data_IF_367546227220
#
_entry.id   IF_367546227220
#
_cell.length_a   1.000
_cell.length_b   1.000
_cell.length_c   1.000
_cell.angle_alpha   90.00
_cell.angle_beta   90.00
_cell.angle_gamma   90.00
#
_symmetry.space_group_name_H-M   'P 1'
#
loop_
_entity.id
_entity.type
_entity.pdbx_description
1 polymer ?
#
# COMPACT_ATOMS: atom_id res chain seq x y z
N UNK A 1 4.44 -4.72 9.50
CA UNK A 1 4.53 -4.05 8.70
C UNK A 1 5.53 -3.72 8.14
N UNK A 2 5.47 -2.97 6.58
CA UNK A 2 6.41 -2.60 6.14
C UNK A 2 7.28 -1.31 6.41
N UNK A 3 6.48 -0.82 7.26
CA UNK A 3 6.94 0.79 8.07
C UNK A 3 7.80 0.68 9.02
N UNK A 4 9.02 1.13 9.27
CA UNK A 4 9.94 1.15 10.29
C UNK A 4 9.51 1.97 11.49
N UNK A 5 9.23 3.47 10.88
CA UNK A 5 8.95 4.69 11.60
C UNK A 5 7.60 5.31 10.92
N UNK A 6 6.51 5.88 11.93
CA UNK A 6 5.70 6.01 12.08
C UNK A 6 5.70 7.57 12.95
N UNK A 7 5.18 8.60 11.64
CA UNK A 7 5.30 10.28 12.79
C UNK A 7 4.54 11.19 12.02
N UNK A 8 3.52 10.00 11.29
CA UNK A 8 2.03 10.95 10.57
C UNK A 8 0.79 10.44 11.19
N UNK A 9 0.98 9.84 12.53
CA UNK A 9 0.17 9.95 13.18
C UNK A 9 -0.40 10.51 14.33
N UNK A 10 -1.70 11.38 13.90
CA UNK A 10 -1.78 12.29 14.90
C UNK A 10 -1.70 12.06 16.47
N UNK A 11 -1.32 12.67 17.12
CA UNK A 11 -1.29 12.73 18.85
C UNK A 11 0.12 11.76 19.30
N UNK A 12 0.66 10.75 17.97
CA UNK A 12 1.52 10.23 18.55
C UNK A 12 2.62 10.35 17.56
N UNK A 13 3.63 11.14 18.39
CA UNK A 13 5.11 12.41 17.81
C UNK A 13 5.58 10.85 17.11
N UNK A 14 5.84 9.77 17.35
CA UNK A 14 6.64 8.66 17.03
C UNK A 14 6.19 7.45 16.88
N UNK A 15 5.90 6.48 16.69
CA UNK A 15 5.77 4.84 16.96
C UNK A 15 6.03 4.08 15.70
N UNK A 16 7.00 2.95 16.51
CA UNK A 16 7.06 2.01 15.29
C UNK A 16 5.65 1.20 14.68
N UNK A 17 5.52 0.55 13.36
CA UNK A 17 4.61 -0.56 12.74
C UNK A 17 4.23 -1.47 13.94
N UNK A 18 5.37 -2.12 14.70
CA UNK A 18 4.96 -3.55 15.41
C UNK A 18 4.37 -2.68 17.11
N UNK A 19 4.81 -1.69 17.19
CA UNK A 19 4.43 -1.25 18.63
C UNK A 19 2.75 -0.68 18.70
N UNK A 20 2.67 -0.02 17.25
CA UNK A 20 1.06 0.02 17.31
C UNK A 20 0.63 -1.11 17.13
N UNK A 21 0.59 -1.69 16.40
CA UNK A 21 -0.07 -2.85 16.46
C UNK A 21 -0.91 -3.35 17.77
N UNK A 22 1.01 -3.61 18.54
CA UNK A 22 0.62 -4.42 19.57
C UNK A 22 -0.52 -3.43 20.32
N UNK A 23 -0.26 -2.39 20.26
CA UNK A 23 -1.30 -1.45 21.51
C UNK A 23 -2.90 -1.41 20.58
N UNK A 24 -3.09 -1.70 19.16
CA UNK A 24 -4.44 -1.57 18.80
C UNK A 24 -5.04 -3.17 19.08
N UNK A 25 -4.28 -4.31 19.16
CA UNK A 25 -4.42 -5.43 20.04
C UNK A 25 -5.12 -5.37 21.33
N UNK A 26 -4.40 -4.93 21.95
CA UNK A 26 -4.17 -4.86 23.60
C UNK A 26 -5.64 -3.96 23.74
N UNK A 27 -5.62 -2.56 22.96
CA UNK A 27 -7.32 -2.65 23.04
C UNK A 27 -8.54 -3.13 22.87
N UNK A 28 -8.36 -3.89 21.79
CA UNK A 28 -9.46 -4.49 21.44
C UNK A 28 -9.21 -5.93 22.06
N UNK A 29 -9.06 -6.57 23.17
CA UNK A 29 -9.08 -7.50 23.89
C UNK A 29 -9.36 -6.39 25.10
N UNK A 30 -9.76 -5.32 25.59
CA UNK A 30 -10.71 -4.93 26.61
C UNK A 30 -12.33 -5.05 26.35
N UNK A 31 -12.47 -5.28 25.19
CA UNK A 31 -13.84 -5.44 24.89
C UNK A 31 -14.06 -6.81 24.78
N UNK A 32 -15.65 -7.54 24.30
CA UNK A 32 -15.46 -8.93 24.62
C UNK A 32 -16.24 -9.02 23.07
N UNK A 33 -14.55 -9.13 22.07
CA UNK A 33 -14.62 -9.74 20.90
C UNK A 33 -13.59 -10.85 20.61
N UNK A 34 -14.59 -11.95 19.99
CA UNK A 34 -13.15 -13.37 19.68
C UNK A 34 -12.18 -12.80 18.17
N UNK A 35 -11.04 -12.86 18.87
CA UNK A 35 -9.71 -12.73 17.95
C UNK A 35 -9.60 -14.37 17.50
N UNK A 36 -9.55 -14.39 15.93
CA UNK A 36 -9.42 -15.44 15.48
C UNK A 36 -8.24 -14.94 14.40
N UNK A 37 -6.83 -15.40 14.95
CA UNK A 37 -5.84 -15.39 14.24
C UNK A 37 -5.10 -16.43 13.50
N UNK A 38 -4.35 -16.12 12.36
CA UNK A 38 -3.80 -17.41 11.53
C UNK A 38 -4.83 -18.06 10.62
N UNK A 39 -6.16 -17.31 10.20
CA UNK A 39 -6.87 -17.74 9.75
C UNK A 39 -7.55 -16.90 8.40
N UNK A 40 -6.94 -17.05 7.09
CA UNK A 40 -7.56 -16.71 6.29
C UNK A 40 -8.99 -17.16 5.43
N UNK A 41 -9.62 -15.88 5.24
CA UNK A 41 -11.24 -15.95 4.35
C UNK A 41 -10.50 -16.24 2.81
N UNK A 42 -11.47 -17.30 2.33
CA UNK A 42 -11.32 -17.68 1.21
C UNK A 42 -12.50 -17.32 0.14
N UNK A 43 -13.63 -17.14 1.05
CA UNK A 43 -15.22 -16.71 0.36
C UNK A 43 -15.99 -15.84 1.20
N UNK A 44 -16.53 -14.77 0.78
CA UNK A 44 -17.78 -14.45 1.34
C UNK A 44 -18.84 -14.26 0.26
N UNK A 45 -19.96 -14.45 0.99
CA UNK A 45 -21.40 -15.24 0.42
C UNK A 45 -22.90 -14.40 1.26
N UNK A 46 -23.59 -14.03 0.41
CA UNK A 46 -24.86 -13.83 0.88
C UNK A 46 -25.33 -14.64 0.47
N UNK A 47 -26.46 -15.42 2.13
CA UNK A 47 -27.28 -17.09 2.19
C UNK A 47 -28.59 -16.21 2.06
N UNK A 48 -29.68 -16.87 1.47
CA UNK A 48 -31.08 -17.26 1.96
C UNK A 48 -32.11 -16.57 3.33
N UNK A 49 -30.94 -16.85 4.21
CA UNK A 49 -31.75 -16.48 5.05
C UNK A 49 -31.22 -14.78 5.87
N UNK A 50 -30.62 -14.08 4.37
CA UNK A 50 -30.23 -12.30 4.84
C UNK A 50 -28.65 -12.37 5.71
N UNK A 51 -28.60 -13.73 6.24
CA UNK A 51 -26.63 -13.72 6.77
C UNK A 51 -26.10 -13.64 5.36
N UNK A 52 -24.58 -13.25 6.02
CA UNK A 52 -23.44 -13.19 5.32
C UNK A 52 -22.40 -14.45 5.74
N UNK A 53 -22.11 -15.52 4.84
CA UNK A 53 -20.98 -16.74 5.12
C UNK A 53 -19.94 -16.02 4.93
N UNK A 54 -19.12 -16.32 5.69
CA UNK A 54 -17.64 -15.90 5.34
C UNK A 54 -16.79 -17.18 5.69
N UNK A 55 -16.14 -18.21 4.37
CA UNK A 55 -15.38 -19.41 4.68
C UNK A 55 -13.72 -19.43 4.43
N UNK A 56 -13.55 -19.92 5.54
CA UNK A 56 -12.12 -19.79 5.68
C UNK A 56 -10.95 -20.83 5.04
N UNK A 57 -9.95 -20.98 4.95
CA UNK A 57 -9.03 -21.96 4.13
C UNK A 57 -9.21 -23.15 4.87
N UNK A 58 -8.98 -23.51 6.14
CA UNK A 58 -9.53 -24.86 6.92
C UNK A 58 -10.78 -25.45 6.72
N UNK A 59 -11.96 -24.75 5.92
CA UNK A 59 -13.20 -25.54 5.55
C UNK A 59 -13.87 -24.93 6.87
N UNK A 60 -13.90 -23.91 7.92
CA UNK A 60 -14.80 -23.65 8.40
C UNK A 60 -15.61 -22.68 7.72
N UNK A 61 -16.68 -22.32 7.92
CA UNK A 61 -17.68 -21.59 7.67
C UNK A 61 -18.12 -20.58 9.03
N UNK A 62 -18.28 -19.43 9.26
CA UNK A 62 -18.99 -18.14 9.95
C UNK A 62 -20.43 -17.66 9.19
N UNK A 63 -20.98 -17.56 10.07
CA UNK A 63 -22.09 -17.26 9.64
C UNK A 63 -22.75 -15.41 10.29
N UNK A 64 -22.64 -14.52 9.62
CA UNK A 64 -22.55 -13.14 10.23
C UNK A 64 -24.02 -12.21 9.95
N UNK A 65 -24.24 -11.48 10.23
CA UNK A 65 -25.36 -10.37 10.21
C UNK A 65 -24.99 -9.48 9.41
N UNK A 66 -23.78 -9.01 9.71
CA UNK A 66 -23.26 -7.79 8.92
C UNK A 66 -21.65 -8.38 8.61
N UNK A 67 -20.58 -7.89 8.18
CA UNK A 67 -18.90 -8.28 7.82
C UNK A 67 -18.28 -6.83 6.99
N UNK A 68 -17.15 -6.49 7.86
CA UNK A 68 -17.02 -5.58 7.42
C UNK A 68 -15.61 -5.87 6.42
N UNK A 69 -14.85 -5.70 5.72
CA UNK A 69 -14.23 -6.09 5.04
C UNK A 69 -12.85 -5.12 5.36
N UNK A 70 -11.73 -5.08 5.97
CA UNK A 70 -10.44 -4.58 6.49
C UNK A 70 -9.74 -5.00 6.16
N UNK A 71 -9.23 -5.89 4.38
CA UNK A 71 -8.37 -6.74 4.34
C UNK A 71 -7.26 -6.47 3.65
N UNK A 72 -6.69 -4.49 3.55
CA UNK A 72 -5.99 -4.08 3.52
C UNK A 72 -5.29 -4.13 1.66
N UNK A 73 -3.89 -3.86 1.60
CA UNK A 73 -3.36 -4.23 0.30
C UNK A 73 -2.07 -3.92 0.41
N UNK A 74 -0.96 -4.58 -0.07
CA UNK A 74 -0.48 -5.20 -0.48
C UNK A 74 0.86 -4.22 -1.48
N UNK A 75 1.80 -3.86 -0.88
CA UNK A 75 2.60 -3.27 -2.38
C UNK A 75 3.15 -4.16 -3.38
N UNK A 76 2.98 -3.92 -4.52
CA UNK A 76 3.80 -4.23 -5.62
C UNK A 76 5.21 -4.23 -5.94
N UNK A 77 5.61 -5.64 -5.95
CA UNK A 77 6.91 -5.70 -6.00
C UNK A 77 7.71 -5.69 -7.43
N UNK A 78 9.04 -5.06 -7.38
CA UNK A 78 9.99 -5.48 -8.80
C UNK A 78 9.99 -6.96 -9.09
N UNK A 79 10.27 -7.83 -7.96
CA UNK A 79 10.57 -9.07 -8.06
C UNK A 79 11.93 -9.24 -8.65
N UNK A 80 12.75 -8.61 -8.46
CA UNK A 80 14.07 -8.28 -8.73
C UNK A 80 15.21 -9.03 -7.38
N UNK A 81 16.26 -10.10 -7.62
CA UNK A 81 17.25 -10.04 -6.63
C UNK A 81 17.51 -8.55 -6.02
N UNK A 82 17.76 -9.51 -5.07
CA UNK A 82 17.96 -7.81 -3.87
C UNK A 82 16.81 -7.40 -3.27
N UNK A 83 15.83 -6.86 -4.16
CA UNK A 83 14.90 -6.88 -3.37
C UNK A 83 14.23 -7.01 -1.89
N UNK A 84 14.21 -8.42 -1.71
CA UNK A 84 13.50 -8.82 -0.23
C UNK A 84 14.63 -8.64 0.81
N UNK A 85 16.33 -9.05 0.08
CA UNK A 85 17.48 -8.65 1.07
C UNK A 85 17.29 -7.63 1.70
N UNK A 86 17.27 -6.42 0.84
CA UNK A 86 17.33 -4.93 1.44
C UNK A 86 16.10 -4.24 2.03
N UNK A 87 15.11 -5.07 2.05
CA UNK A 87 13.90 -4.44 2.45
C UNK A 87 13.89 -3.70 3.88
N UNK A 88 13.47 -2.98 3.91
CA UNK A 88 13.85 -1.64 5.41
C UNK A 88 15.12 -1.40 5.58
N UNK A 89 15.96 -2.40 4.62
CA UNK A 89 17.72 -1.60 4.59
C UNK A 89 18.31 -0.69 3.40
N UNK A 90 17.04 -0.10 2.91
CA UNK A 90 17.54 0.78 1.62
C UNK A 90 15.95 0.69 0.80
N UNK A 91 15.68 -0.58 0.26
CA UNK A 91 14.30 -0.81 -0.24
C UNK A 91 13.30 -0.49 0.31
N UNK A 92 12.56 0.38 0.13
CA UNK A 92 11.12 1.18 0.97
C UNK A 92 10.40 1.37 -0.07
N UNK A 93 8.54 1.46 0.34
CA UNK A 93 7.35 1.49 -0.48
C UNK A 93 7.03 2.29 0.22
N UNK A 94 7.02 3.32 1.34
CA UNK A 94 5.86 4.62 1.60
C UNK A 94 7.41 5.84 1.68
N UNK A 95 6.91 6.36 0.82
CA UNK A 95 7.65 7.84 0.65
C UNK A 95 7.60 8.35 2.07
N UNK A 96 6.73 9.18 2.58
CA UNK A 96 5.87 9.97 3.49
C UNK A 96 6.50 9.38 4.47
N UNK A 97 6.73 7.91 4.55
CA UNK A 97 7.08 6.94 5.96
C UNK A 97 8.80 7.37 6.41
N UNK A 98 9.33 6.94 5.03
CA UNK A 98 10.72 6.47 4.67
C UNK A 98 11.68 7.63 4.45
N UNK A 99 11.01 8.40 3.75
CA UNK A 99 12.11 9.57 3.05
C UNK A 99 12.56 10.50 3.97
N UNK A 100 12.35 10.71 5.57
CA UNK A 100 13.03 10.58 6.53
C UNK A 100 14.54 10.50 6.63
N UNK A 101 14.46 9.63 6.74
CA UNK A 101 15.55 8.00 6.80
C UNK A 101 16.78 8.84 5.48
N UNK A 102 16.36 9.05 4.42
CA UNK A 102 17.53 9.02 3.13
C UNK A 102 18.03 10.92 3.16
N UNK A 103 17.72 11.60 4.38
CA UNK A 103 18.31 12.95 4.07
C UNK A 103 19.47 12.99 3.86
N UNK A 104 19.56 13.64 2.61
CA UNK A 104 21.06 14.62 1.86
C UNK A 104 21.53 13.14 1.21
N UNK A 105 20.94 11.75 0.88
CA UNK A 105 21.45 10.67 -0.02
C UNK A 105 20.83 10.59 -1.02
N UNK A 106 21.46 10.13 -1.98
CA UNK A 106 20.44 9.86 -3.44
C UNK A 106 19.82 8.63 -3.23
N UNK A 107 18.81 8.92 -4.17
CA UNK A 107 17.26 7.55 -3.86
C UNK A 107 17.02 7.38 -5.26
N UNK A 108 16.29 6.26 -5.27
CA UNK A 108 15.23 6.01 -7.18
C UNK A 108 14.70 6.25 -6.28
N UNK A 109 13.25 6.25 -6.81
CA UNK A 109 12.24 5.93 -7.47
C UNK A 109 11.73 5.55 -8.57
N UNK A 110 10.96 3.53 -8.27
CA UNK A 110 10.64 2.93 -9.35
C UNK A 110 8.96 3.02 -9.79
N UNK A 111 8.92 3.50 -11.00
CA UNK A 111 7.75 4.20 -11.52
C UNK A 111 7.41 4.89 -12.03
N UNK A 112 6.62 5.80 -13.14
CA UNK A 112 6.51 6.92 -13.66
C UNK A 112 5.11 6.94 -14.11
N UNK A 113 4.10 6.58 -13.31
CA UNK A 113 3.08 7.20 -12.66
C UNK A 113 2.76 8.29 -11.76
N UNK A 114 1.61 8.46 -11.26
CA UNK A 114 1.40 9.85 -10.40
C UNK A 114 2.03 10.05 -9.22
N UNK A 115 1.86 8.00 -8.50
CA UNK A 115 2.83 8.10 -6.97
C UNK A 115 3.64 8.30 -7.41
N UNK A 116 4.57 7.73 -7.88
CA UNK A 116 6.38 7.87 -8.64
C UNK A 116 6.58 9.14 -8.62
N UNK A 117 5.63 10.09 -9.66
CA UNK A 117 6.41 11.43 -9.86
C UNK A 117 6.22 12.33 -8.71
N UNK A 118 4.68 12.09 -7.62
CA UNK A 118 4.65 12.53 -6.52
C UNK A 118 5.64 12.42 -5.55
N UNK A 119 5.81 11.25 -5.52
CA UNK A 119 7.21 10.53 -4.43
C UNK A 119 8.70 11.29 -4.94
N UNK A 120 8.65 11.41 -6.15
CA UNK A 120 10.24 11.79 -6.29
C UNK A 120 10.14 13.32 -6.28
N UNK A 121 8.85 14.15 -6.68
CA UNK A 121 9.01 15.82 -5.84
C UNK A 121 8.94 16.00 -4.96
N UNK A 122 8.48 15.31 -3.93
CA UNK A 122 8.22 15.26 -2.25
C UNK A 122 10.07 14.37 -1.67
N UNK A 123 10.22 13.54 -1.99
CA UNK A 123 11.92 12.97 -1.60
C UNK A 123 12.82 14.34 -2.15
N UNK A 124 12.71 14.80 -3.50
CA UNK A 124 13.60 15.85 -4.08
C UNK A 124 13.31 16.71 -2.58
N UNK A 125 12.70 17.28 -2.29
CA UNK A 125 13.00 18.37 -0.75
C UNK A 125 14.12 17.46 0.15
N UNK A 126 14.12 16.75 -0.03
CA UNK A 126 14.49 16.19 1.19
C UNK A 126 16.48 15.32 1.61
N UNK A 127 16.35 14.76 -0.08
CA UNK A 127 17.28 13.84 -0.18
C UNK A 127 17.95 14.53 -1.34
N UNK A 128 19.54 14.23 -1.33
CA UNK A 128 20.61 15.03 -2.47
C UNK A 128 20.08 14.84 -3.73
N UNK A 129 19.31 13.83 -4.42
CA UNK A 129 19.13 13.47 -6.17
C UNK A 129 18.37 12.53 -5.84
N UNK A 130 17.19 12.76 -6.90
CA UNK A 130 16.36 11.71 -7.29
C UNK A 130 16.52 10.81 -8.65
N UNK A 131 16.67 9.60 -8.77
CA UNK A 131 16.23 9.31 -10.15
C UNK A 131 15.07 8.45 -10.16
N UNK A 132 14.45 8.77 -10.76
CA UNK A 132 12.94 8.20 -11.19
C UNK A 132 12.93 7.15 -12.73
N UNK A 133 12.95 5.74 -12.65
CA UNK A 133 13.38 4.66 -13.30
C UNK A 133 11.57 4.24 -13.58
N UNK A 134 11.04 4.46 -14.97
CA UNK A 134 10.21 4.63 -15.41
C UNK A 134 10.43 2.91 -16.69
N UNK A 135 9.90 2.01 -16.53
CA UNK A 135 9.94 0.58 -17.53
C UNK A 135 9.39 1.44 -19.18
N UNK A 136 8.48 2.12 -18.67
CA UNK A 136 7.87 2.21 -20.51
C UNK A 136 8.80 3.22 -20.99
N UNK A 137 8.25 3.76 -22.32
CA UNK A 137 8.89 4.90 -23.08
C UNK A 137 8.08 6.21 -22.86
N UNK A 138 6.92 6.28 -21.86
CA UNK A 138 6.23 7.19 -21.89
C UNK A 138 5.68 7.59 -19.87
N UNK A 139 5.53 8.40 -19.43
CA UNK A 139 5.26 8.35 -18.19
C UNK A 139 3.86 8.54 -18.15
N UNK A 140 2.98 7.64 -17.30
CA UNK A 140 1.57 7.45 -16.94
C UNK A 140 0.86 8.92 -15.68
N UNK A 141 1.79 9.28 -15.23
CA UNK A 141 1.60 10.27 -14.15
C UNK A 141 0.87 11.76 -15.60
N UNK A 142 0.50 12.40 -14.61
CA UNK A 142 -0.18 13.78 -15.31
C UNK A 142 0.83 14.71 -15.52
N UNK A 143 0.41 15.59 -16.43
CA UNK A 143 1.58 16.33 -17.40
C UNK A 143 2.09 17.37 -16.04
N UNK A 144 1.09 18.24 -15.50
CA UNK A 144 1.44 18.41 -14.26
C UNK A 144 2.71 18.63 -13.41
N UNK A 145 2.54 17.58 -13.10
CA UNK A 145 3.65 16.53 -12.19
C UNK A 145 4.79 16.35 -12.76
N UNK A 146 4.74 15.99 -14.20
CA UNK A 146 5.72 15.36 -14.75
C UNK A 146 7.04 16.64 -15.06
N UNK A 147 5.58 18.03 -15.66
CA UNK A 147 6.96 19.51 -15.96
C UNK A 147 7.24 19.96 -14.42
N UNK A 148 6.37 19.34 -13.61
CA UNK A 148 7.02 19.78 -11.88
C UNK A 148 8.44 19.02 -12.01
N UNK A 149 8.42 17.56 -11.79
CA UNK A 149 9.46 16.50 -11.59
C UNK A 149 11.17 17.13 -12.65
N UNK A 150 10.29 17.60 -13.75
CA UNK A 150 11.54 18.33 -14.85
C UNK A 150 12.05 19.77 -14.41
N UNK A 151 11.48 20.62 -13.92
CA UNK A 151 11.92 21.42 -13.28
C UNK A 151 13.02 21.48 -11.92
N UNK A 152 12.85 20.49 -11.52
CA UNK A 152 13.76 20.34 -10.34
C UNK A 152 15.29 19.85 -10.81
N UNK A 153 16.22 20.40 -10.49
CA UNK A 153 17.74 20.21 -10.76
C UNK A 153 18.09 18.93 -10.04
N UNK A 154 17.53 19.00 -9.16
CA UNK A 154 17.74 17.27 -8.51
C UNK A 154 16.62 15.67 -8.67
N UNK A 155 16.54 15.97 -9.86
CA UNK A 155 15.75 14.91 -10.07
C UNK A 155 15.90 14.56 -11.73
N UNK A 156 16.17 13.36 -11.66
CA UNK A 156 16.43 12.67 -13.07
C UNK A 156 15.21 11.53 -13.24
N UNK A 157 14.84 11.80 -14.95
CA UNK A 157 13.91 10.87 -14.89
C UNK A 157 14.43 10.06 -16.04
N UNK A 158 14.90 8.58 -16.23
CA UNK A 158 15.16 7.81 -17.22
C UNK A 158 14.16 6.72 -17.37
N UNK A 159 13.67 7.07 -18.32
CA UNK A 159 12.05 6.15 -19.46
C UNK A 159 13.64 4.64 -19.96
N UNK A 160 12.30 4.03 -19.80
CA UNK A 160 12.82 2.60 -20.73
C UNK A 160 13.80 1.85 -19.65
N UNK A 161 13.56 1.97 -18.23
CA UNK A 161 14.96 1.56 -17.75
C UNK A 161 14.13 0.27 -17.04
N UNK A 162 14.40 -0.83 -17.59
CA UNK A 162 13.98 -2.00 -16.75
C UNK A 162 14.93 -2.39 -15.44
N UNK A 163 14.38 -2.40 -13.93
CA UNK A 163 15.21 -2.35 -13.25
C UNK A 163 15.55 -4.04 -13.07
N UNK A 164 16.95 -4.21 -12.54
CA UNK A 164 17.43 -6.19 -12.85
C UNK A 164 17.94 -6.62 -11.16
N UNK A 165 18.21 -5.93 -10.66
CA UNK A 165 18.96 -5.94 -9.36
C UNK A 165 19.38 -4.44 -8.36
N UNK A 166 18.86 -4.82 -7.30
CA UNK A 166 19.07 -4.00 -5.87
C UNK A 166 20.61 -4.34 -5.71
N UNK A 167 21.50 -4.03 -5.63
CA UNK A 167 22.49 -3.80 -5.35
C UNK A 167 22.85 -3.23 -3.49
N UNK A 168 23.84 -4.48 -2.59
CA UNK A 168 24.03 -3.60 -1.66
C UNK A 168 25.08 -4.48 -0.59
N UNK A 169 25.73 -4.17 0.21
CA UNK A 169 26.75 -4.62 1.20
C UNK A 169 26.53 -5.83 1.90
N UNK A 170 25.08 -6.08 1.83
CA UNK A 170 25.22 -7.48 3.31
C UNK A 170 24.17 -6.75 4.26
N UNK A 171 24.87 -4.95 4.15
CA UNK A 171 24.03 -4.59 5.36
C UNK A 171 22.60 -3.65 5.03
N UNK A 172 22.78 -2.97 3.91
CA UNK A 172 22.10 -1.84 3.39
C UNK A 172 22.51 -1.80 1.75
N UNK A 173 21.07 -1.08 1.15
CA UNK A 173 21.50 -0.92 -0.20
C UNK A 173 22.50 -0.08 -0.43
N UNK A 174 23.36 0.18 -1.39
CA UNK A 174 24.44 1.01 -2.25
C UNK A 174 24.09 1.47 -3.81
N UNK A 175 23.16 0.33 -4.49
CA UNK A 175 23.73 0.95 -5.69
C UNK A 175 22.43 -0.04 -6.61
N UNK A 176 21.54 0.19 -8.02
CA UNK A 176 20.62 -0.19 -8.19
C UNK A 176 20.82 -0.45 -9.90
N UNK A 177 21.08 -1.91 -10.34
CA UNK A 177 20.96 -1.91 -12.10
C UNK A 177 19.54 -2.47 -12.74
N UNK A 178 20.02 -1.55 -13.66
CA UNK A 178 19.00 -1.47 -14.90
C UNK A 178 19.39 -1.83 -15.89
N UNK A 179 18.39 -2.40 -16.93
CA UNK A 179 18.61 -2.05 -18.02
C UNK A 179 18.05 -1.35 -18.97
N UNK A 180 18.43 -0.33 -19.88
CA UNK A 180 17.81 0.21 -20.59
C UNK A 180 17.28 -0.70 -22.01
N UNK A 181 15.76 -0.74 -22.36
CA UNK A 181 15.26 -1.79 -23.18
C UNK A 181 15.32 -0.86 -24.43
N UNK A 182 15.89 0.10 -24.94
CA UNK A 182 16.35 0.54 -26.13
C UNK A 182 17.60 0.21 -26.82
N UNK A 183 18.53 0.44 -25.84
CA UNK A 183 19.93 0.28 -25.98
C UNK A 183 20.33 -1.64 -25.89
N UNK A 184 19.65 -2.20 -24.68
CA UNK A 184 19.96 -3.82 -23.80
C UNK A 184 21.51 -3.20 -23.00
N UNK A 185 21.59 -2.02 -22.74
CA UNK A 185 23.12 -2.34 -22.03
C UNK A 185 22.37 -2.15 -20.57
N UNK A 186 23.64 -2.85 -19.96
CA UNK A 186 22.72 -2.15 -18.63
C UNK A 186 24.05 -1.54 -17.71
N UNK A 187 23.21 -0.67 -16.90
CA UNK A 187 23.70 0.52 -16.07
C UNK A 187 23.55 0.33 -14.76
N UNK A 188 24.66 0.93 -13.47
CA UNK A 188 24.35 1.05 -12.47
C UNK A 188 24.09 2.13 -11.55
N UNK A 189 23.01 2.81 -10.99
CA UNK A 189 23.03 3.75 -10.18
C UNK A 189 23.39 3.48 -9.13
N UNK A 190 24.45 4.44 -8.54
CA UNK A 190 25.01 4.41 -7.17
C UNK A 190 23.66 4.80 -6.32
N UNK A 191 23.40 4.80 -5.15
CA UNK A 191 22.62 5.23 -4.34
C UNK A 191 21.91 4.43 -2.70
N UNK A 192 21.45 5.39 -2.17
CA UNK A 192 21.46 4.48 -0.40
C UNK A 192 20.32 4.18 -0.01
N UNK A 193 19.01 4.39 -1.13
CA UNK A 193 17.34 3.69 -1.07
C UNK A 193 16.79 3.97 -2.33
N UNK A 194 15.87 3.28 -2.11
CA UNK A 194 15.23 2.71 -3.12
C UNK A 194 13.51 2.46 -3.04
N UNK A 195 12.99 3.88 -3.70
CA UNK A 195 11.14 3.67 -3.06
C UNK A 195 10.50 3.07 -4.41
N UNK A 196 9.69 2.02 -4.25
CA UNK A 196 8.88 0.80 -5.21
C UNK A 196 7.68 1.52 -5.17
N UNK A 197 6.99 2.39 -6.32
CA UNK A 197 6.09 3.15 -6.17
C UNK A 197 5.66 2.38 -7.54
N UNK A 198 5.19 0.95 -7.78
CA UNK A 198 4.69 0.32 -9.01
C UNK A 198 2.74 0.05 -8.72
N UNK A 199 2.74 0.83 -7.85
CA UNK A 199 1.29 0.47 -7.58
C UNK A 199 1.14 -0.41 -6.12
N UNK A 200 -0.26 -0.76 -5.87
CA UNK A 200 -0.56 -1.18 -4.47
C UNK A 200 -1.72 -2.40 -5.11
N UNK A 201 -1.47 -3.38 -4.70
CA UNK A 201 -2.46 -5.01 -4.33
C UNK A 201 -3.63 -5.11 -3.97
N UNK A 202 -4.47 -4.19 -3.86
CA UNK A 202 -5.56 -4.33 -2.63
C UNK A 202 -5.90 -6.36 -2.86
N UNK A 203 -6.40 -6.39 -1.35
CA UNK A 203 -6.46 -7.94 -1.09
C UNK A 203 -7.62 -8.70 -1.50
N UNK A 204 -8.44 -8.59 -1.95
CA UNK A 204 -9.94 -8.66 -2.77
C UNK A 204 -10.01 -9.73 -3.56
N UNK A 205 -9.30 -10.76 -3.81
CA UNK A 205 -9.28 -11.76 -4.87
C UNK A 205 -9.90 -12.80 -4.64
N UNK A 206 -10.26 -13.02 -3.37
CA UNK A 206 -11.72 -13.84 -3.11
C UNK A 206 -13.18 -13.27 -2.95
N UNK A 207 -13.10 -11.84 -3.13
CA UNK A 207 -14.19 -11.53 -3.27
C UNK A 207 -14.95 -10.56 -4.47
N UNK A 208 -14.34 -11.42 -6.01
CA UNK A 208 -14.21 -10.94 -7.18
C UNK A 208 -16.07 -11.29 -7.71
N UNK A 209 -16.60 -12.28 -6.64
CA UNK A 209 -17.80 -12.83 -7.11
C UNK A 209 -18.94 -12.49 -6.23
N UNK A 210 -18.70 -11.66 -5.28
CA UNK A 210 -19.40 -11.08 -4.31
C UNK A 210 -19.72 -9.76 -3.93
N UNK A 211 -18.60 -8.47 -4.32
CA UNK A 211 -18.97 -7.17 -4.50
C UNK A 211 -18.40 -6.43 -5.62
N UNK A 212 -18.70 -5.26 -5.84
CA UNK A 212 -18.25 -4.79 -7.15
C UNK A 212 -16.87 -4.21 -6.46
N UNK A 213 -16.14 -4.62 -7.89
CA UNK A 213 -14.73 -3.78 -7.49
C UNK A 213 -14.67 -3.24 -8.62
N UNK A 214 -13.37 -2.13 -8.70
CA UNK A 214 -12.63 -1.00 -9.36
C UNK A 214 -11.98 -1.79 -10.34
N UNK A 215 -11.36 -1.27 -11.72
CA UNK A 215 -10.69 -1.87 -12.62
C UNK A 215 -8.90 -2.17 -11.74
N UNK A 216 -8.98 -1.58 -10.71
CA UNK A 216 -7.56 -1.68 -10.02
C UNK A 216 -7.80 -2.67 -8.62
N UNK A 217 -8.96 -3.41 -8.25
CA UNK A 217 -9.39 -4.27 -7.58
C UNK A 217 -9.92 -4.09 -6.16
N UNK A 218 -10.24 -2.59 -6.26
CA UNK A 218 -10.63 -2.42 -5.11
C UNK A 218 -12.48 -1.94 -5.07
N UNK A 219 -12.46 -3.31 -3.28
CA UNK A 219 -13.85 -2.46 -3.21
C UNK A 219 -14.27 -0.91 -3.44
N UNK A 220 -15.74 -1.13 -4.26
CA UNK A 220 -16.27 -0.12 -4.27
C UNK A 220 -17.01 0.11 -3.27
N UNK A 221 -17.25 1.55 -2.15
CA UNK A 221 -17.78 1.60 -1.20
C UNK A 221 -18.37 2.90 -1.64
N UNK A 222 -19.61 3.58 -0.52
CA UNK A 222 -19.96 5.00 -0.41
C UNK A 222 -19.26 5.47 1.04
N UNK A 223 -20.19 6.48 1.21
CA UNK A 223 -19.72 7.33 1.74
C UNK A 223 -19.84 7.01 3.10
N UNK A 224 -20.63 5.63 3.59
CA UNK A 224 -21.18 4.90 4.89
C UNK A 224 -20.53 3.54 5.14
N UNK A 225 -19.06 3.46 4.14
CA UNK A 225 -18.54 2.25 3.52
C UNK A 225 -19.17 1.14 3.43
N UNK A 226 -20.26 1.17 2.87
CA UNK A 226 -21.36 0.28 2.39
C UNK A 226 -20.69 -0.39 0.74
N UNK A 227 -21.16 -1.60 1.00
CA UNK A 227 -20.99 -1.94 -0.51
C UNK A 227 -21.50 -1.94 -1.27
N UNK A 228 -22.03 -2.53 -2.46
CA UNK A 228 -23.12 -3.15 -3.11
C UNK A 228 -23.90 -3.79 -2.58
N UNK A 229 -23.53 -4.71 -2.00
CA UNK A 229 -24.32 -5.82 -0.87
C UNK A 229 -24.81 -5.43 0.12
N UNK A 230 -26.13 -5.45 0.76
CA UNK A 230 -26.45 -4.91 2.12
C UNK A 230 -25.78 -6.20 3.25
N UNK A 231 -25.54 -5.06 4.15
CA UNK A 231 -24.93 -6.26 5.18
C UNK A 231 -23.50 -6.37 4.90
N UNK A 232 -22.60 -5.96 3.97
CA UNK A 232 -21.50 -5.90 3.81
C UNK A 232 -20.72 -4.98 3.37
N UNK A 233 -20.03 -4.45 4.45
CA UNK A 233 -19.49 -3.40 4.55
C UNK A 233 -17.65 -3.68 4.11
N UNK A 234 -17.18 -1.98 3.89
CA UNK A 234 -15.67 -1.69 3.64
C UNK A 234 -14.57 -0.77 3.85
N UNK A 235 -13.53 -1.40 4.46
CA UNK A 235 -12.76 0.05 5.15
C UNK A 235 -11.07 -0.05 4.83
N UNK A 236 -10.48 1.11 4.63
CA UNK A 236 -8.91 0.99 4.72
C UNK A 236 -8.43 1.03 2.90
N UNK A 237 -7.49 0.14 3.04
CA UNK A 237 -6.59 0.47 1.94
C UNK A 237 -7.26 -0.78 0.67
N UNK A 238 -8.01 -1.48 0.89
CA UNK A 238 -8.50 -2.24 -0.01
C UNK A 238 -9.93 -2.02 -0.58
N UNK A 239 -10.25 -0.59 -0.71
CA UNK A 239 -11.44 0.02 -0.74
C UNK A 239 -11.24 1.28 -1.92
N UNK A 240 -11.93 2.07 -2.44
CA UNK A 240 -11.51 2.92 -3.57
C UNK A 240 -11.56 3.93 -2.71
N UNK A 241 -11.03 4.57 -1.19
CA UNK A 241 -10.63 5.87 -0.77
C UNK A 241 -9.45 6.01 -1.34
N UNK A 242 -9.66 7.52 -1.32
CA UNK A 242 -8.55 8.21 -2.42
C UNK A 242 -7.15 8.39 -1.99
N UNK A 243 -6.70 8.30 -0.39
CA UNK A 243 -5.75 7.74 0.09
C UNK A 243 -5.29 6.84 1.08
N UNK A 244 -4.14 5.96 1.00
CA UNK A 244 -3.97 4.80 1.84
C UNK A 244 -3.42 5.26 3.15
N UNK A 245 -3.75 5.50 4.09
CA UNK A 245 -2.59 6.15 5.23
C UNK A 245 -3.00 5.39 6.46
N UNK A 246 -2.46 4.80 7.89
CA UNK A 246 -3.10 4.38 8.72
C UNK A 246 -4.11 5.27 9.34
N UNK A 247 -4.18 6.69 9.55
CA UNK A 247 -5.33 7.31 9.94
C UNK A 247 -6.71 7.40 8.95
N UNK A 248 -6.37 7.35 7.90
CA UNK A 248 -7.48 7.40 6.94
C UNK A 248 -8.01 5.97 7.17
N UNK A 249 -7.78 4.80 7.40
CA UNK A 249 -7.71 3.50 7.47
C UNK A 249 -7.98 3.41 8.67
N UNK A 250 -7.93 3.98 9.70
CA UNK A 250 -8.92 4.00 11.45
C UNK A 250 -10.13 4.50 11.23
N UNK A 251 -9.44 5.93 10.64
CA UNK A 251 -11.47 6.91 10.42
C UNK A 251 -12.41 6.42 9.33
N UNK A 252 -11.86 5.44 8.32
CA UNK A 252 -12.98 4.20 7.19
C UNK A 252 -13.13 3.48 8.03
N UNK A 253 -12.61 2.99 9.04
CA UNK A 253 -13.10 1.74 9.76
C UNK A 253 -14.03 1.99 10.91
N UNK A 254 -13.76 2.99 11.42
CA UNK A 254 -15.07 3.98 12.28
C UNK A 254 -16.29 4.21 11.55
N UNK A 255 -16.10 4.64 11.04
CA UNK A 255 -17.26 4.99 9.26
C UNK A 255 -18.12 3.41 8.97
N UNK A 256 -17.50 2.64 8.54
CA UNK A 256 -18.04 1.14 8.49
C UNK A 256 -18.45 0.90 9.58
N UNK A 257 -18.00 1.23 10.41
CA UNK A 257 -18.77 0.01 11.68
C UNK A 257 -20.05 0.63 12.47
N UNK A 258 -19.64 2.48 12.19
CA UNK A 258 -21.38 3.20 12.43
C UNK A 258 -22.46 2.63 11.23
N UNK A 259 -21.86 2.20 10.18
CA UNK A 259 -22.55 1.79 8.88
C UNK A 259 -23.36 0.72 9.00
N UNK A 260 -22.36 -0.50 9.32
CA UNK A 260 -22.77 -1.81 10.05
C UNK A 260 -23.91 -2.03 11.38
N UNK A 261 -23.62 -0.60 12.13
CA UNK A 261 -24.77 -0.73 13.38
C UNK A 261 -25.74 -0.21 12.48
N UNK A 262 -25.84 0.83 11.85
CA UNK A 262 -27.22 1.30 11.57
C UNK A 262 -27.94 0.32 10.69
N UNK A 263 -27.27 -0.31 9.82
CA UNK A 263 -27.86 -1.57 9.34
C UNK A 263 -28.75 -2.49 10.13
N UNK A 264 -28.04 -3.04 11.36
CA UNK A 264 -28.42 -4.02 12.40
C UNK A 264 -29.68 -3.32 13.00
N UNK A 265 -29.65 -2.61 13.24
CA UNK A 265 -30.55 -1.51 14.44
C UNK A 265 -31.69 -1.85 13.26
N UNK A 266 -31.86 -1.50 11.80
CA UNK A 266 -33.00 -1.53 10.77
C UNK A 266 -33.53 -2.39 10.23
N UNK A 267 -32.46 -3.68 10.37
CA UNK A 267 -32.93 -5.29 9.82
C UNK A 267 -32.73 -6.12 10.66
#
# INVERSE_FOLDING_TARGET
SDTVGIENFISVKYTEGPQLVAHLEEHVKEYDVDVMNAQKAVAVRKVEDGLTEVELANGAVLNSKSVILATGARWREMNVPGEQEYRNKGVAYCPHCDGPLFKGKKVAVIGGGNSGIEAAIDLAGIVEHVTVLEFSDTLRADAVLVKKADSMANVTIIKQAMTTEVLGDGQRVTGLQYKDRATDETHVVELAGIFVQIGLVPNTEFLKETVTLTDRGEVVIDNHGQTNVPGIFAAGDCTNVAYKQIIISMGAGATAALGAFDHLIRN
#
